data_IF_600173203858
#
_entry.id   IF_600173203858
#
_cell.length_a   1.000
_cell.length_b   1.000
_cell.length_c   1.000
_cell.angle_alpha   90.00
_cell.angle_beta   90.00
_cell.angle_gamma   90.00
#
_symmetry.space_group_name_H-M   'P 1'
#
loop_
_entity.id
_entity.type
_entity.pdbx_description
1 polymer ?
#
# COMPACT_ATOMS: atom_id res chain seq x y z
N UNK A 1 1.11 0.85 -9.72
CA UNK A 1 0.01 0.39 -8.59
C UNK A 1 0.59 -0.90 -7.89
N UNK A 2 1.18 -1.87 -8.45
CA UNK A 2 1.18 -3.22 -7.68
C UNK A 2 2.28 -3.23 -6.93
N UNK A 3 3.86 -3.01 -7.09
CA UNK A 3 4.80 -2.53 -6.77
C UNK A 3 4.47 -1.95 -4.75
N UNK A 4 4.22 -0.84 -4.87
CA UNK A 4 4.34 0.39 -3.52
C UNK A 4 3.31 -0.68 -3.07
N UNK A 5 2.10 -0.85 -3.68
CA UNK A 5 0.88 -1.31 -3.04
C UNK A 5 1.24 -2.32 -2.18
N UNK A 6 2.09 -3.81 -2.81
CA UNK A 6 2.32 -4.66 -2.07
C UNK A 6 3.14 -4.19 -1.09
N UNK A 7 3.95 -3.25 -0.91
CA UNK A 7 4.79 -2.70 0.31
C UNK A 7 3.77 -2.22 1.59
N UNK A 8 2.92 -1.85 0.93
CA UNK A 8 1.86 -0.93 1.63
C UNK A 8 1.01 -2.06 2.13
N UNK A 9 0.48 -2.76 1.72
CA UNK A 9 -0.20 -4.36 2.43
C UNK A 9 0.54 -5.00 3.55
N UNK A 10 1.49 -5.54 3.18
CA UNK A 10 2.66 -6.03 4.10
C UNK A 10 3.25 -5.41 5.48
N UNK A 11 4.02 -4.23 5.36
CA UNK A 11 4.32 -3.30 6.20
C UNK A 11 3.66 -2.32 7.21
N UNK A 12 3.06 -1.41 6.26
CA UNK A 12 2.47 -0.22 6.07
C UNK A 12 3.28 0.76 5.46
N UNK A 13 3.85 0.56 4.53
CA UNK A 13 5.12 0.95 3.85
C UNK A 13 4.73 2.52 3.81
N UNK A 14 3.49 3.53 4.92
CA UNK A 14 3.07 4.19 4.06
C UNK A 14 4.47 5.64 4.82
N UNK A 15 5.55 5.71 5.83
CA UNK A 15 6.00 6.49 6.51
C UNK A 15 7.19 6.21 5.52
N UNK A 16 7.82 4.62 5.31
CA UNK A 16 9.08 4.70 4.41
C UNK A 16 8.97 4.98 3.42
N UNK A 17 7.58 5.39 3.16
CA UNK A 17 7.44 6.14 1.41
C UNK A 17 8.36 7.09 1.42
N UNK A 18 8.40 8.11 2.42
CA UNK A 18 8.99 9.66 2.59
C UNK A 18 10.28 9.22 1.98
N UNK A 19 11.15 8.22 2.37
CA UNK A 19 12.24 8.53 2.15
C UNK A 19 12.45 7.95 0.76
N UNK A 20 11.59 7.04 0.19
CA UNK A 20 11.32 6.39 -1.28
C UNK A 20 11.27 7.80 -2.07
N UNK A 21 10.90 9.17 -1.82
CA UNK A 21 10.25 9.79 -2.68
C UNK A 21 11.99 10.24 -3.17
N UNK A 22 12.93 10.75 -3.24
CA UNK A 22 14.35 11.13 -3.25
C UNK A 22 14.97 10.10 -4.32
N UNK A 23 14.51 8.91 -4.40
CA UNK A 23 15.20 7.68 -5.48
C UNK A 23 14.17 7.63 -6.40
N UNK A 24 12.59 7.63 -6.16
CA UNK A 24 11.85 7.35 -7.27
C UNK A 24 11.23 8.85 -8.03
N UNK A 25 11.46 9.81 -7.72
CA UNK A 25 11.29 11.09 -8.33
C UNK A 25 12.48 11.06 -9.70
N UNK A 26 13.74 10.97 -9.27
CA UNK A 26 14.10 11.51 -10.46
C UNK A 26 14.09 10.18 -11.68
N UNK A 27 13.79 8.73 -10.69
CA UNK A 27 13.69 7.81 -11.83
C UNK A 27 12.62 7.99 -12.84
N UNK A 28 11.38 8.52 -12.58
CA UNK A 28 10.17 9.10 -13.33
C UNK A 28 10.29 10.18 -13.73
N UNK A 29 10.87 11.05 -13.66
CA UNK A 29 11.32 12.53 -14.47
C UNK A 29 12.27 11.93 -15.51
N UNK A 30 13.05 11.08 -15.49
CA UNK A 30 14.02 10.54 -16.44
C UNK A 30 12.85 9.46 -17.42
N UNK A 31 11.52 9.19 -16.87
CA UNK A 31 10.67 8.52 -17.82
C UNK A 31 9.39 9.25 -18.21
N UNK A 32 10.11 10.34 -17.99
CA UNK A 32 9.31 11.82 -18.68
C UNK A 32 7.93 11.80 -18.20
N UNK A 33 8.02 11.64 -16.78
CA UNK A 33 6.49 11.94 -16.00
C UNK A 33 6.89 13.01 -15.06
N UNK A 34 5.69 14.01 -14.97
CA UNK A 34 5.49 15.22 -13.88
C UNK A 34 5.57 14.59 -12.42
N UNK A 35 6.71 15.59 -11.99
CA UNK A 35 6.84 15.62 -10.47
C UNK A 35 5.49 15.24 -9.65
N UNK A 36 4.33 15.95 -10.12
CA UNK A 36 2.80 15.97 -9.33
C UNK A 36 2.45 14.18 -9.44
N UNK A 37 2.79 13.59 -11.09
CA UNK A 37 1.68 12.59 -11.04
C UNK A 37 2.76 11.77 -10.28
N UNK A 38 4.00 11.73 -9.98
CA UNK A 38 5.17 10.58 -9.30
C UNK A 38 4.51 10.84 -7.69
N UNK A 39 4.50 11.91 -7.10
CA UNK A 39 4.08 12.23 -5.97
C UNK A 39 2.27 11.78 -5.53
N UNK A 40 1.85 11.56 -6.97
CA UNK A 40 0.29 11.36 -6.61
C UNK A 40 0.01 9.58 -6.65
N UNK A 41 0.64 8.98 -7.51
CA UNK A 41 1.15 7.67 -7.56
C UNK A 41 1.45 6.85 -6.39
N UNK A 42 2.90 7.71 -5.59
CA UNK A 42 3.28 7.63 -4.40
C UNK A 42 2.07 6.99 -3.45
N UNK A 43 1.62 8.55 -3.17
CA UNK A 43 0.69 8.78 -2.29
C UNK A 43 -0.93 7.97 -1.95
N UNK A 44 -1.38 7.91 -3.59
CA UNK A 44 -2.72 6.96 -3.37
C UNK A 44 -2.11 5.26 -3.47
N UNK A 45 -0.97 4.85 -3.58
CA UNK A 45 -0.77 3.09 -3.82
C UNK A 45 -0.49 3.29 -2.42
N UNK A 46 0.16 4.31 -1.15
CA UNK A 46 0.55 3.86 -0.28
C UNK A 46 -0.83 3.46 0.77
N UNK A 47 -1.49 4.54 0.20
CA UNK A 47 -3.41 4.88 0.85
C UNK A 47 -3.86 3.33 1.11
N UNK A 48 -4.30 3.19 -0.20
CA UNK A 48 -4.78 2.26 -1.10
C UNK A 48 -4.15 0.93 -0.26
N UNK A 49 -2.83 0.41 -0.23
CA UNK A 49 -2.26 -0.75 0.02
C UNK A 49 -2.35 -0.77 1.53
N UNK A 50 -1.98 0.21 2.65
CA UNK A 50 -2.66 0.60 4.03
C UNK A 50 -3.61 0.38 3.94
N UNK A 51 -5.15 0.59 3.53
CA UNK A 51 -6.17 0.31 3.97
C UNK A 51 -6.79 -1.35 3.45
N UNK A 52 -5.93 -1.78 2.71
CA UNK A 52 -6.23 -3.04 2.56
C UNK A 52 -5.09 -4.52 2.74
N UNK A 53 -4.97 -3.85 4.11
CA UNK A 53 -3.81 -4.49 4.72
C UNK A 53 -3.61 -6.35 4.85
N UNK A 54 -3.12 -6.75 3.84
CA UNK A 54 -3.32 -8.55 4.65
C UNK A 54 -2.30 -8.81 5.94
N UNK A 55 -1.40 -8.40 5.72
CA UNK A 55 -0.10 -9.27 7.32
C UNK A 55 -0.12 -7.44 8.25
N UNK A 56 -0.37 -6.36 8.16
CA UNK A 56 0.05 -5.18 8.32
C UNK A 56 -0.03 -5.32 10.04
N UNK A 57 1.18 -5.09 11.30
CA UNK A 57 0.62 -4.99 12.23
C UNK A 57 -0.02 -4.00 12.91
N UNK A 58 0.25 -3.23 12.41
CA UNK A 58 0.03 -1.54 12.67
C UNK A 58 -1.72 -1.23 12.75
N UNK A 59 -2.14 -2.36 11.43
CA UNK A 59 -3.64 -2.28 11.15
C UNK A 59 -4.66 -3.00 11.26
N UNK A 60 -4.24 -4.59 10.76
CA UNK A 60 -4.69 -5.77 10.10
C UNK A 60 -4.84 -6.75 11.98
N UNK A 61 -3.74 -7.16 12.68
CA UNK A 61 -3.71 -7.51 13.60
C UNK A 61 -3.99 -6.81 14.68
N UNK A 62 -4.45 -5.50 14.58
CA UNK A 62 -4.98 -4.82 16.14
C UNK A 62 -6.82 -4.86 15.70
N UNK A 63 -6.83 -4.57 14.75
CA UNK A 63 -8.30 -4.84 14.25
C UNK A 63 -9.06 -6.23 14.28
N UNK A 64 -8.15 -7.21 13.95
CA UNK A 64 -8.42 -8.56 14.01
C UNK A 64 -8.57 -8.98 15.64
N UNK A 65 -7.57 -8.48 16.21
CA UNK A 65 -7.61 -8.56 17.93
C UNK A 65 -9.02 -7.81 18.37
N UNK A 66 -9.09 -6.74 18.22
CA UNK A 66 -10.39 -6.01 18.30
C UNK A 66 -12.01 -6.47 18.18
N UNK A 67 -11.51 -7.33 17.09
CA UNK A 67 -12.84 -7.70 16.34
C UNK A 67 -13.26 -9.22 16.87
N UNK A 68 -12.15 -9.83 17.35
CA UNK A 68 -12.21 -11.17 18.45
C UNK A 68 -12.45 -12.22 17.02
N UNK A 69 -11.79 -11.72 15.64
CA UNK A 69 -11.57 -12.75 14.73
C UNK A 69 -10.23 -13.22 14.35
N UNK A 70 -10.53 -14.46 13.55
CA UNK A 70 -8.88 -15.00 13.65
C UNK A 70 -8.81 -14.47 11.90
N UNK A 71 -7.23 -14.18 12.13
CA UNK A 71 -6.93 -13.13 10.93
C UNK A 71 -7.15 -13.78 9.53
N UNK A 72 -6.68 -15.49 9.86
CA UNK A 72 -6.39 -15.97 8.75
C UNK A 72 -8.06 -15.95 7.92
N UNK A 73 -9.31 -15.66 8.63
CA UNK A 73 -10.45 -15.39 7.78
C UNK A 73 -10.64 -14.38 6.97
N UNK A 74 -9.78 -13.12 7.53
CA UNK A 74 -10.22 -11.64 6.23
C UNK A 74 -9.08 -11.72 5.46
N UNK A 75 -8.31 -12.47 5.41
CA UNK A 75 -7.17 -12.52 3.99
C UNK A 75 -7.97 -12.74 2.99
N UNK A 76 -8.81 -13.62 2.56
CA UNK A 76 -9.57 -13.72 1.32
C UNK A 76 -10.23 -12.13 1.18
N UNK A 77 -10.64 -11.81 2.12
CA UNK A 77 -11.71 -10.16 1.29
C UNK A 77 -10.61 -9.54 1.15
N UNK A 78 -9.45 -8.98 2.14
CA UNK A 78 -8.17 -8.34 1.82
C UNK A 78 -7.94 -8.70 0.25
N UNK A 79 -7.67 -9.83 -0.33
CA UNK A 79 -6.70 -10.18 -1.37
C UNK A 79 -7.75 -10.22 -2.63
N UNK A 80 -9.06 -9.86 -2.45
CA UNK A 80 -10.25 -9.52 -3.30
C UNK A 80 -10.12 -8.10 -3.64
N UNK A 81 -10.53 -7.32 -2.50
CA UNK A 81 -10.11 -5.83 -2.84
C UNK A 81 -8.97 -5.26 -3.05
N UNK A 82 -7.74 -6.07 -2.68
CA UNK A 82 -6.31 -5.44 -3.40
C UNK A 82 -6.18 -5.90 -5.04
N UNK A 83 -7.00 -6.95 -5.36
CA UNK A 83 -6.51 -7.05 -6.72
C UNK A 83 -7.88 -6.44 -7.44
N UNK A 84 -8.60 -5.78 -6.94
CA UNK A 84 -9.64 -4.59 -7.56
C UNK A 84 -8.41 -3.15 -7.20
N UNK A 85 -8.05 -3.10 -6.35
CA UNK A 85 -7.64 -2.09 -6.11
C UNK A 85 -6.35 -1.68 -6.91
N UNK A 86 -5.30 -2.88 -7.17
CA UNK A 86 -4.59 -2.65 -7.88
C UNK A 86 -4.70 -2.88 -9.99
N UNK A 87 -6.30 -3.45 -10.21
CA UNK A 87 -6.42 -3.21 -11.44
C UNK A 87 -6.67 -2.30 -12.17
N UNK A 88 -7.03 -1.05 -11.30
CA UNK A 88 -6.93 0.44 -11.94
C UNK A 88 -6.23 1.48 -11.74
#
# INVERSE_FOLDING_TARGET
MGLISLGGTTFGLAEETMAMYPILIPVFLIAGYDTMTVLGTIFLETSIGTMVSTINPFSTIIASNTAGVNFALELPCGLFVLWLGCSM
#
